data_IF_099265083176
#
_entry.id   IF_099265083176
#
_cell.length_a   1.000
_cell.length_b   1.000
_cell.length_c   1.000
_cell.angle_alpha   90.00
_cell.angle_beta   90.00
_cell.angle_gamma   90.00
#
_symmetry.space_group_name_H-M   'P 1'
#
loop_
_entity.id
_entity.type
_entity.pdbx_description
1 polymer ?
#
# COMPACT_ATOMS: atom_id res chain seq x y z
N UNK A 1 2.91 10.69 15.97
CA UNK A 1 1.88 10.06 15.38
C UNK A 1 2.38 9.15 15.37
N UNK A 2 1.36 7.70 15.17
CA UNK A 2 1.51 6.71 15.28
C UNK A 2 1.95 6.12 13.98
N UNK A 3 3.23 5.44 13.61
CA UNK A 3 3.71 4.46 12.60
C UNK A 3 2.83 3.29 12.06
N UNK A 4 2.44 3.76 10.90
CA UNK A 4 2.26 2.24 10.34
C UNK A 4 3.15 1.36 10.18
N UNK A 5 2.95 0.23 10.31
CA UNK A 5 4.25 -0.73 9.67
C UNK A 5 4.24 -0.78 8.23
N UNK A 6 4.83 -0.94 7.59
CA UNK A 6 5.37 -1.26 5.96
C UNK A 6 4.27 -2.40 5.80
N UNK A 7 4.50 -3.58 6.29
CA UNK A 7 2.93 -4.44 5.52
C UNK A 7 1.66 -4.03 5.39
N UNK A 8 1.57 -2.87 6.99
CA UNK A 8 -0.20 -2.45 7.02
C UNK A 8 -0.27 -1.71 5.68
N UNK A 9 0.66 -0.83 5.50
CA UNK A 9 1.14 0.02 4.28
C UNK A 9 0.53 -0.15 3.06
N UNK A 10 1.38 -1.75 2.55
CA UNK A 10 1.47 -2.19 1.69
C UNK A 10 0.23 -2.85 1.39
N UNK A 11 -0.28 -3.55 1.95
CA UNK A 11 -1.56 -3.87 2.33
C UNK A 11 -3.00 -3.23 1.82
N UNK A 12 -2.94 -1.79 1.96
CA UNK A 12 -3.21 -1.03 1.76
C UNK A 12 -3.32 -0.83 0.31
N UNK A 13 -2.45 -0.44 0.57
CA UNK A 13 -1.45 -0.28 -1.78
C UNK A 13 -2.19 -1.30 -2.78
N UNK A 14 -1.52 -2.37 -2.09
CA UNK A 14 -2.09 -3.73 -2.92
C UNK A 14 -3.92 -3.56 -3.70
N UNK A 15 -4.86 -3.31 -1.96
CA UNK A 15 -6.25 -3.49 -2.35
C UNK A 15 -6.54 -1.78 -2.49
N UNK A 16 -5.84 -0.93 -2.58
CA UNK A 16 -5.95 -0.35 -3.74
C UNK A 16 -5.79 -0.52 -5.13
N UNK A 17 -4.64 -0.76 -5.80
CA UNK A 17 -4.23 -1.64 -7.10
C UNK A 17 -5.31 -2.44 -7.62
N UNK A 18 -5.63 -3.23 -6.80
CA UNK A 18 -7.17 -4.46 -6.89
C UNK A 18 -7.88 -3.85 -6.94
N UNK A 19 -8.53 -2.46 -7.41
CA UNK A 19 -9.62 -1.57 -7.55
C UNK A 19 -11.09 -1.85 -6.80
N UNK A 20 -10.26 -2.18 -5.67
CA UNK A 20 -11.22 -2.78 -4.47
C UNK A 20 -11.39 -1.88 -3.75
N UNK A 21 -12.65 -0.81 -4.26
CA UNK A 21 -12.74 0.72 -3.09
C UNK A 21 -13.07 0.75 -2.26
N UNK A 22 -13.96 -0.25 -2.30
CA UNK A 22 -15.06 -0.54 -0.81
C UNK A 22 -14.15 -1.26 0.38
N UNK A 23 -13.07 -2.33 0.20
CA UNK A 23 -12.11 -2.72 0.85
C UNK A 23 -11.00 -1.59 1.46
N UNK A 24 -10.58 -1.02 0.25
CA UNK A 24 -9.70 -0.14 0.25
C UNK A 24 -9.84 1.39 1.65
N UNK A 25 -11.14 1.41 1.76
CA UNK A 25 -11.41 2.64 2.11
C UNK A 25 -11.79 2.06 3.64
N UNK A 26 -12.48 0.82 3.45
CA UNK A 26 -12.87 -0.05 5.28
C UNK A 26 -11.23 -0.46 5.96
N UNK A 27 -10.02 -0.67 5.20
CA UNK A 27 -8.81 -0.54 5.74
C UNK A 27 -8.10 0.49 6.20
N UNK A 28 -8.09 1.75 5.61
CA UNK A 28 -8.00 3.07 5.42
C UNK A 28 -8.42 3.14 7.06
N UNK A 29 -9.85 3.13 7.17
CA UNK A 29 -10.21 3.44 8.07
C UNK A 29 -9.99 3.02 9.53
N UNK A 30 -10.08 1.73 9.63
CA UNK A 30 -9.44 0.67 10.62
C UNK A 30 -8.10 1.39 11.46
N UNK A 31 -7.11 1.58 10.23
CA UNK A 31 -6.11 2.39 10.72
C UNK A 31 -6.03 3.26 11.17
N UNK A 32 -7.01 4.45 10.64
CA UNK A 32 -7.09 5.82 11.57
C UNK A 32 -8.27 5.37 12.88
N UNK A 33 -8.99 4.39 12.99
CA UNK A 33 -9.37 4.49 14.23
C UNK A 33 -8.40 3.66 15.81
N UNK A 34 -7.34 3.06 15.07
CA UNK A 34 -6.25 2.92 15.84
C UNK A 34 -5.44 4.52 15.94
N UNK A 35 -5.97 5.15 16.02
CA UNK A 35 -5.11 6.53 16.36
C UNK A 35 -4.57 7.25 15.32
N UNK A 36 -4.28 6.37 14.51
CA UNK A 36 -3.10 6.75 13.23
C UNK A 36 -3.32 8.09 12.91
N UNK A 37 -2.41 9.11 12.67
CA UNK A 37 -3.04 10.42 11.65
C UNK A 37 -3.42 10.57 10.29
N UNK A 38 -4.19 10.83 9.81
CA UNK A 38 -4.72 10.64 8.42
C UNK A 38 -3.47 11.40 7.60
N UNK A 39 -2.89 12.53 8.08
CA UNK A 39 -1.70 13.33 7.03
C UNK A 39 -0.55 12.37 7.46
N UNK A 40 -0.17 12.22 8.35
CA UNK A 40 0.75 10.82 8.39
C UNK A 40 0.58 9.18 7.54
N UNK A 41 -0.28 8.56 7.71
CA UNK A 41 -0.72 7.61 6.55
C UNK A 41 -1.07 7.81 5.06
N UNK A 42 -1.14 8.99 4.76
CA UNK A 42 -1.34 9.75 3.39
C UNK A 42 0.48 9.98 3.10
N UNK A 43 1.07 10.27 4.04
CA UNK A 43 2.47 11.03 3.69
C UNK A 43 3.39 9.50 3.50
N UNK A 44 2.82 8.95 4.44
CA UNK A 44 3.55 7.35 4.25
C UNK A 44 3.47 6.42 3.07
N UNK A 45 2.30 6.17 2.99
CA UNK A 45 1.20 5.92 1.32
C UNK A 45 2.27 6.70 0.64
N UNK A 46 2.40 7.83 0.19
CA UNK A 46 3.08 8.63 -0.70
C UNK A 46 4.69 8.12 -0.90
N UNK A 47 5.36 8.25 0.32
CA UNK A 47 6.80 7.81 0.35
C UNK A 47 6.06 6.14 -0.02
N UNK A 48 6.00 5.29 0.44
CA UNK A 48 6.21 4.07 -0.18
C UNK A 48 6.04 4.13 -1.65
N UNK A 49 5.30 4.46 -1.74
CA UNK A 49 4.30 5.28 -3.57
C UNK A 49 5.75 5.68 -4.56
N UNK A 50 6.48 6.48 -3.94
CA UNK A 50 7.97 7.01 -4.06
C UNK A 50 9.15 6.11 -3.89
N UNK A 51 9.07 5.12 -3.35
CA UNK A 51 10.19 3.91 -2.96
C UNK A 51 10.18 3.11 -4.38
N UNK A 52 8.74 3.20 -4.25
CA UNK A 52 8.35 2.00 -5.91
C UNK A 52 8.95 2.42 -6.72
N UNK A 53 8.22 3.84 -7.03
CA UNK A 53 8.68 4.39 -8.66
C UNK A 53 10.28 4.47 -8.54
N UNK A 54 11.21 5.03 -7.38
CA UNK A 54 12.89 4.85 -7.28
C UNK A 54 13.59 3.41 -7.61
N UNK A 55 12.69 2.44 -7.11
CA UNK A 55 13.01 0.89 -7.48
C UNK A 55 13.80 0.49 -6.25
N UNK A 56 13.37 1.82 -4.80
CA UNK A 56 14.30 1.29 -3.65
C UNK A 56 13.43 -0.07 -3.16
N UNK A 57 14.61 -1.39 -3.11
CA UNK A 57 13.76 -2.58 -2.67
C UNK A 57 13.14 -2.70 -1.28
N UNK A 58 12.25 -1.76 -0.96
CA UNK A 58 11.24 -1.95 0.30
C UNK A 58 10.56 -3.14 -0.18
N UNK A 59 10.47 -3.61 -1.24
CA UNK A 59 9.25 -4.32 -1.56
C UNK A 59 9.80 -6.09 -1.65
N UNK A 60 11.16 -6.38 -1.87
CA UNK A 60 11.60 -6.97 -1.61
C UNK A 60 10.85 -8.48 -1.15
N UNK A 61 10.44 -8.01 -0.46
CA UNK A 61 10.21 -9.41 0.42
C UNK A 61 8.47 -9.67 0.42
N UNK A 62 7.76 -8.74 -0.22
CA UNK A 62 6.34 -9.42 -0.53
C UNK A 62 6.38 -9.86 -1.69
N UNK A 63 6.38 -11.75 -1.82
CA UNK A 63 6.60 -12.10 -3.19
C UNK A 63 5.46 -11.60 -3.79
N UNK A 64 5.63 -10.52 -4.91
CA UNK A 64 4.91 -10.52 -6.09
C UNK A 64 4.90 -11.49 -7.00
N UNK A 65 3.74 -12.22 -6.45
CA UNK A 65 2.88 -13.40 -7.57
C UNK A 65 2.66 -12.68 -8.55
N UNK A 66 4.08 -12.51 -10.03
CA UNK A 66 3.66 -12.10 -10.86
C UNK A 66 2.47 -12.50 -12.07
N UNK A 67 1.38 -12.41 -12.08
CA UNK A 67 0.19 -12.43 -13.36
C UNK A 67 0.61 -12.02 -14.08
N UNK A 68 1.50 -12.43 -14.95
CA UNK A 68 2.15 -12.20 -16.85
C UNK A 68 0.88 -11.19 -16.72
N UNK A 69 1.01 -9.89 -17.13
CA UNK A 69 0.64 -9.16 -18.22
C UNK A 69 1.23 -10.58 -20.15
N UNK A 70 0.89 -10.79 -20.35
CA UNK A 70 0.16 -11.78 -21.42
C UNK A 70 -0.57 -10.60 -22.58
N UNK A 71 1.02 -10.17 -23.13
CA UNK A 71 0.83 -9.41 -23.80
C UNK A 71 0.49 -10.13 -25.61
N UNK A 72 -0.45 -10.61 -25.96
CA UNK A 72 -0.99 -11.09 -27.15
C UNK A 72 -0.28 -10.44 -28.28
N UNK A 73 -0.11 -11.60 -28.93
CA UNK A 73 1.01 -11.18 -30.52
C UNK A 73 0.17 -12.01 -31.58
#
# INVERSE_FOLDING_TARGET
AGVVSDDKLLDLLELAMSSNTSQTVKRARELLDTGVDPLALMSQLAALIMDIIAGTDRLADTKCDGSVFDKQS
#
